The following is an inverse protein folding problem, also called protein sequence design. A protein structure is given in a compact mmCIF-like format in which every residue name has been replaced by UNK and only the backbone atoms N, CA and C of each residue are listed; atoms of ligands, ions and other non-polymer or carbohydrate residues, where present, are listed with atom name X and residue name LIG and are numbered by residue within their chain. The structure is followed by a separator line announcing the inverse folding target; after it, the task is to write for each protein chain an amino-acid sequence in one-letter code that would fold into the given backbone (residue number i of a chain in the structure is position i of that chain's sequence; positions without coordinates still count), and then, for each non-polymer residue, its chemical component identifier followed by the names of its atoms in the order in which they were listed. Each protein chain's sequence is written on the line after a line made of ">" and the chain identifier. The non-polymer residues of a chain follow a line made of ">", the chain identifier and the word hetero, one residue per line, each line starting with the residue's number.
data_IF_070748021460
#
_entry.id   IF_070748021460
#
_cell.length_a   1.000
_cell.length_b   1.000
_cell.length_c   1.000
_cell.angle_alpha   90.00
_cell.angle_beta   90.00
_cell.angle_gamma   90.00
#
_symmetry.space_group_name_H-M   'P 1'
#
loop_
_entity.id
_entity.type
_entity.pdbx_description
1 polymer ?
#
# COMPACT_ATOMS: atom_id res chain seq x y z
N UNK A 1 19.00 -21.00 -37.04
CA UNK A 1 20.29 -20.97 -36.25
C UNK A 1 20.34 -21.70 -35.09
N UNK A 2 21.78 -21.91 -35.05
CA UNK A 2 22.62 -23.31 -34.52
C UNK A 2 22.80 -22.99 -33.25
N UNK A 3 22.68 -23.75 -31.86
CA UNK A 3 22.34 -22.98 -30.54
C UNK A 3 24.38 -23.58 -30.34
N UNK A 4 24.84 -23.15 -29.20
CA UNK A 4 26.10 -22.99 -29.05
C UNK A 4 26.77 -24.35 -28.59
N UNK A 5 25.80 -25.62 -28.12
CA UNK A 5 26.41 -26.96 -27.97
C UNK A 5 26.75 -27.42 -29.51
N UNK A 6 25.68 -27.09 -30.53
CA UNK A 6 25.90 -27.23 -32.15
C UNK A 6 27.19 -26.79 -32.55
N UNK A 7 27.55 -25.01 -32.06
CA UNK A 7 28.68 -24.48 -32.83
C UNK A 7 29.80 -25.03 -32.13
N UNK A 8 29.90 -25.41 -30.40
CA UNK A 8 31.36 -25.83 -30.35
C UNK A 8 31.75 -27.39 -30.59
N UNK A 9 31.10 -28.20 -31.34
CA UNK A 9 31.36 -29.45 -32.18
C UNK A 9 31.74 -29.05 -33.52
N UNK A 10 31.47 -27.74 -34.03
CA UNK A 10 32.26 -27.35 -35.45
C UNK A 10 33.46 -26.71 -35.02
N UNK A 11 33.99 -26.05 -33.82
CA UNK A 11 34.94 -25.30 -33.30
C UNK A 11 36.21 -26.29 -32.46
N UNK A 12 36.04 -27.60 -32.56
CA UNK A 12 37.08 -28.50 -31.89
C UNK A 12 38.00 -28.11 -32.61
N UNK A 13 39.45 -28.97 -31.90
CA UNK A 13 40.92 -28.79 -32.08
C UNK A 13 40.93 -29.84 -32.89
N UNK A 14 41.55 -29.72 -34.58
CA UNK A 14 41.41 -30.19 -35.49
C UNK A 14 40.27 -30.32 -36.34
N UNK A 15 38.96 -29.52 -35.99
CA UNK A 15 37.65 -29.40 -37.15
C UNK A 15 38.34 -27.83 -37.39
N UNK A 16 37.71 -27.73 -38.83
CA UNK A 16 37.45 -26.68 -39.31
C UNK A 16 36.11 -26.58 -39.98
N UNK A 17 35.41 -26.06 -39.62
CA UNK A 17 34.05 -25.76 -40.21
C UNK A 17 33.88 -25.30 -41.86
N UNK A 18 32.59 -26.11 -42.48
CA UNK A 18 32.35 -25.30 -43.81
C UNK A 18 32.23 -24.09 -43.86
N UNK A 19 31.93 -23.64 -45.23
CA UNK A 19 31.30 -22.23 -44.84
C UNK A 19 29.73 -22.21 -45.10
N UNK A 20 29.42 -23.33 -44.83
CA UNK A 20 27.56 -23.29 -44.24
C UNK A 20 27.55 -23.00 -42.70
N UNK A 21 28.15 -24.30 -42.31
CA UNK A 21 28.95 -23.71 -40.29
C UNK A 21 29.33 -22.65 -40.52
N UNK A 22 30.13 -22.14 -41.00
CA UNK A 22 30.85 -20.40 -40.81
C UNK A 22 29.79 -19.44 -40.66
N UNK A 23 29.04 -19.79 -42.03
CA UNK A 23 27.53 -18.52 -42.10
C UNK A 23 26.65 -18.48 -41.02
N UNK A 24 26.47 -20.33 -40.76
CA UNK A 24 24.74 -20.51 -39.79
C UNK A 24 26.09 -20.22 -37.98
N UNK A 25 26.86 -19.86 -38.20
CA UNK A 25 27.66 -19.59 -36.65
C UNK A 25 27.01 -17.71 -36.71
N UNK A 26 27.66 -17.11 -37.71
CA UNK A 26 27.30 -15.30 -37.89
C UNK A 26 25.89 -15.19 -37.70
N UNK A 27 24.77 -16.00 -38.53
CA UNK A 27 23.34 -15.90 -37.84
C UNK A 27 22.75 -16.28 -36.91
N UNK A 28 23.65 -16.95 -35.83
CA UNK A 28 23.06 -17.08 -34.53
C UNK A 28 23.10 -16.11 -33.61
N UNK A 29 23.34 -15.27 -34.09
CA UNK A 29 23.84 -14.09 -32.98
C UNK A 29 23.49 -12.69 -33.72
N UNK A 30 22.57 -12.14 -32.93
CA UNK A 30 22.38 -10.73 -33.20
C UNK A 30 23.42 -9.75 -34.01
N UNK A 31 23.71 -9.13 -35.20
CA UNK A 31 24.18 -8.00 -35.74
C UNK A 31 23.83 -6.34 -35.37
N UNK A 32 24.89 -5.90 -35.26
CA UNK A 32 24.81 -4.38 -35.31
C UNK A 32 23.65 -3.13 -35.43
N UNK A 33 23.14 -3.82 -36.65
CA UNK A 33 22.14 -3.42 -37.44
C UNK A 33 20.94 -4.01 -37.46
N UNK A 34 20.96 -5.29 -36.52
CA UNK A 34 19.85 -6.21 -36.42
C UNK A 34 18.68 -5.49 -35.16
N UNK A 35 17.58 -5.31 -35.15
CA UNK A 35 16.83 -4.65 -34.56
C UNK A 35 16.61 -6.43 -33.71
N UNK A 36 16.59 -6.05 -32.11
CA UNK A 36 16.38 -7.39 -31.61
C UNK A 36 14.60 -7.59 -31.36
N UNK A 37 13.84 -7.77 -31.32
CA UNK A 37 12.58 -7.94 -30.87
C UNK A 37 12.27 -8.21 -29.42
N UNK A 38 11.22 -7.21 -28.96
CA UNK A 38 10.85 -7.45 -27.58
C UNK A 38 10.79 -8.70 -26.94
N UNK A 39 9.65 -9.18 -27.52
CA UNK A 39 9.64 -10.57 -27.10
C UNK A 39 10.91 -11.54 -27.30
N UNK A 40 11.82 -11.09 -27.44
CA UNK A 40 13.50 -12.02 -27.18
C UNK A 40 13.76 -11.31 -25.67
N UNK A 41 13.70 -11.03 -25.42
CA UNK A 41 14.18 -9.74 -24.18
C UNK A 41 13.06 -10.68 -23.25
N UNK A 42 14.30 -11.06 -22.26
CA UNK A 42 13.97 -12.05 -21.10
C UNK A 42 13.37 -10.72 -19.95
N UNK A 43 11.91 -10.62 -19.22
CA UNK A 43 11.30 -10.02 -18.21
C UNK A 43 10.90 -8.73 -18.40
N UNK A 44 10.79 -8.25 -19.94
CA UNK A 44 10.96 -7.08 -20.44
C UNK A 44 9.15 -6.66 -20.09
N UNK A 45 8.21 -7.80 -20.05
CA UNK A 45 6.80 -7.22 -20.26
C UNK A 45 6.88 -7.62 -18.58
N UNK A 46 7.49 -8.11 -17.98
CA UNK A 46 7.10 -8.24 -16.43
C UNK A 46 7.39 -6.59 -15.54
N UNK A 47 8.85 -6.36 -16.15
CA UNK A 47 9.27 -5.22 -15.85
C UNK A 47 8.17 -4.10 -16.18
N UNK A 48 7.71 -4.18 -17.36
CA UNK A 48 6.80 -2.53 -17.57
C UNK A 48 5.58 -3.06 -16.76
N UNK A 49 5.12 -4.08 -17.01
CA UNK A 49 3.97 -4.21 -15.81
C UNK A 49 3.77 -3.75 -14.48
N UNK A 50 5.49 -3.87 -13.84
CA UNK A 50 5.47 -3.42 -13.06
C UNK A 50 5.74 -1.94 -12.37
N UNK A 51 5.49 -1.09 -13.87
CA UNK A 51 5.55 0.11 -13.39
C UNK A 51 4.10 1.33 -13.98
N UNK A 52 3.83 1.91 -13.04
CA UNK A 52 2.59 2.70 -13.45
C UNK A 52 2.51 3.10 -14.74
N UNK A 53 1.07 3.30 -15.15
CA UNK A 53 0.64 3.90 -16.55
C UNK A 53 1.18 5.13 -17.02
N UNK A 54 1.91 5.85 -17.94
CA UNK A 54 1.95 7.28 -18.37
C UNK A 54 0.31 7.89 -18.28
N UNK A 55 -1.03 7.72 -18.38
CA UNK A 55 -2.00 8.23 -17.80
C UNK A 55 -2.30 8.39 -16.89
N UNK A 56 -2.40 7.21 -16.02
CA UNK A 56 -2.50 7.29 -14.78
C UNK A 56 -1.73 7.96 -13.91
N UNK A 57 -0.22 8.75 -14.50
CA UNK A 57 0.36 8.69 -13.73
C UNK A 57 0.34 10.69 -13.99
N UNK A 58 -0.65 10.77 -15.04
CA UNK A 58 -0.90 12.27 -15.75
C UNK A 58 -1.89 12.30 -15.01
N UNK A 59 -3.08 11.84 -15.04
CA UNK A 59 -4.03 12.04 -14.23
C UNK A 59 -4.16 12.05 -12.42
N UNK A 60 -3.12 11.23 -12.03
CA UNK A 60 -3.14 11.95 -10.04
C UNK A 60 -2.10 12.99 -9.92
N UNK A 61 -1.18 13.29 -11.14
CA UNK A 61 -0.55 14.65 -11.04
C UNK A 61 -1.03 16.05 -11.45
N UNK A 62 -2.38 15.54 -11.70
CA UNK A 62 -3.03 16.68 -11.58
C UNK A 62 -4.94 16.89 -11.15
N UNK A 63 -4.86 15.57 -10.37
CA UNK A 63 -5.80 15.69 -9.48
C UNK A 63 -5.43 16.46 -8.00
N UNK A 64 -6.15 17.27 -7.79
CA UNK A 64 -5.51 17.82 -6.65
C UNK A 64 -6.22 17.25 -4.75
N UNK A 65 -7.20 16.01 -5.28
CA UNK A 65 -7.63 15.33 -4.20
C UNK A 65 -6.98 14.25 -4.33
N UNK A 66 -6.13 13.58 -4.90
CA UNK A 66 -5.57 12.27 -4.98
C UNK A 66 -4.85 11.76 -3.68
N UNK A 67 -5.21 13.23 -2.42
CA UNK A 67 -4.45 12.74 -1.16
C UNK A 67 -5.17 13.11 -0.11
N UNK A 68 -6.71 13.64 -0.84
CA UNK A 68 -7.89 14.64 0.13
C UNK A 68 -7.47 13.39 1.53
N UNK A 69 -8.14 12.11 1.36
CA UNK A 69 -8.20 11.05 2.88
C UNK A 69 -6.38 11.33 3.76
N UNK A 70 -5.47 11.18 3.36
CA UNK A 70 -4.31 11.62 3.70
C UNK A 70 -4.10 13.30 4.41
N UNK A 71 -4.60 13.36 3.62
CA UNK A 71 -4.19 15.66 4.23
C UNK A 71 -5.40 15.54 4.88
N UNK A 72 -6.52 14.90 5.34
CA UNK A 72 -7.11 15.12 6.18
C UNK A 72 -7.08 14.79 7.42
N UNK A 73 -6.15 13.42 7.16
CA UNK A 73 -5.35 12.86 8.50
C UNK A 73 -4.71 13.79 9.18
N UNK A 74 -3.74 14.11 8.08
CA UNK A 74 -2.68 15.48 9.23
C UNK A 74 -3.44 16.77 9.80
N UNK A 75 -4.51 17.22 8.94
CA UNK A 75 -5.18 18.63 9.15
C UNK A 75 -6.25 18.24 10.65
N UNK A 76 -7.03 17.10 10.79
CA UNK A 76 -7.27 16.68 11.57
C UNK A 76 -7.06 15.24 12.19
N UNK A 77 -6.03 15.86 13.30
CA UNK A 77 -5.29 13.96 13.70
C UNK A 77 -6.47 13.53 14.80
N UNK A 78 -7.30 14.07 15.20
CA UNK A 78 -8.57 13.57 16.04
C UNK A 78 -9.38 13.57 15.14
N UNK A 79 -10.17 12.72 15.49
CA UNK A 79 -11.64 12.07 15.24
C UNK A 79 -12.37 12.35 16.40
N UNK A 80 -13.69 12.96 16.20
CA UNK A 80 -14.82 13.18 17.55
C UNK A 80 -15.55 12.17 17.19
N UNK A 81 -15.88 11.41 18.66
CA UNK A 81 -17.12 10.60 18.52
C UNK A 81 -18.02 10.85 19.44
N UNK A 82 -19.41 11.54 19.44
CA UNK A 82 -20.23 11.45 20.52
C UNK A 82 -20.64 10.17 21.01
N UNK A 83 -20.87 10.36 22.06
CA UNK A 83 -21.40 9.00 23.00
C UNK A 83 -22.75 8.68 23.41
N UNK A 84 -23.62 8.11 23.49
CA UNK A 84 -24.94 8.51 23.87
C UNK A 84 -24.96 7.48 25.14
N UNK A 85 -24.88 7.43 26.23
CA UNK A 85 -25.12 6.16 27.32
C UNK A 85 -26.90 5.91 27.19
N UNK A 86 -27.60 5.00 27.33
CA UNK A 86 -28.64 4.42 27.41
C UNK A 86 -29.29 3.67 28.21
N UNK A 87 -28.45 3.61 28.94
CA UNK A 87 -28.57 2.85 30.60
C UNK A 87 -27.37 3.50 31.51
N UNK A 88 -27.27 3.14 32.72
CA UNK A 88 -26.65 3.08 33.70
C UNK A 88 -25.57 2.19 34.00
N UNK A 89 -24.68 2.68 33.39
CA UNK A 89 -23.38 1.55 33.94
C UNK A 89 -22.24 2.21 33.87
N UNK A 90 -21.49 1.12 34.80
CA UNK A 90 -19.82 2.03 35.07
C UNK A 90 -18.94 1.78 33.98
N UNK A 91 -19.32 0.99 32.99
CA UNK A 91 -18.52 0.29 31.24
C UNK A 91 -19.28 0.29 30.42
N UNK A 92 -18.87 1.34 29.27
CA UNK A 92 -19.58 1.24 28.18
C UNK A 92 -18.59 0.60 26.81
N UNK A 93 -19.34 -0.04 25.87
CA UNK A 93 -18.65 -0.93 25.00
C UNK A 93 -19.17 0.00 23.47
N UNK A 94 -17.93 0.26 22.63
CA UNK A 94 -18.29 1.26 21.48
C UNK A 94 -17.56 0.62 20.75
N UNK A 95 -17.88 -0.31 19.58
CA UNK A 95 -16.94 -0.97 18.81
C UNK A 95 -16.12 0.19 17.49
N UNK A 96 -16.75 1.63 17.92
CA UNK A 96 -16.28 2.37 16.79
C UNK A 96 -14.55 3.09 17.78
N UNK A 97 -14.18 2.38 18.66
CA UNK A 97 -13.05 2.99 19.49
C UNK A 97 -12.44 1.78 19.38
N UNK A 98 -12.70 0.80 19.12
CA UNK A 98 -11.34 -0.06 18.78
C UNK A 98 -10.17 0.09 17.84
N UNK A 99 -8.91 -0.03 18.64
CA UNK A 99 -7.49 0.50 17.92
C UNK A 99 -7.31 1.50 18.20
N UNK A 100 -8.24 2.76 18.77
CA UNK A 100 -7.91 3.67 18.94
C UNK A 100 -7.61 4.22 20.46
N UNK A 101 -6.51 5.64 20.11
CA UNK A 101 -6.25 5.83 21.29
C UNK A 101 -7.07 7.59 21.70
N UNK A 102 -7.37 7.66 23.03
CA UNK A 102 -8.44 8.82 23.41
C UNK A 102 -7.52 9.48 23.63
N UNK A 103 -7.64 10.69 23.49
CA UNK A 103 -6.77 12.02 24.11
C UNK A 103 -7.70 12.85 24.66
N UNK A 104 -8.87 13.26 24.66
CA UNK A 104 -9.15 13.80 25.94
C UNK A 104 -11.18 13.57 25.55
N UNK A 105 -11.63 13.62 26.47
CA UNK A 105 -12.69 13.52 26.83
C UNK A 105 -13.82 15.27 26.94
N UNK A 106 -14.65 15.22 26.17
CA UNK A 106 -15.58 16.57 26.83
C UNK A 106 -16.96 15.99 27.35
N UNK A 107 -17.65 16.63 28.53
CA UNK A 107 -18.81 16.55 28.85
C UNK A 107 -19.44 17.54 29.56
N UNK A 108 -20.56 17.64 29.49
CA UNK A 108 -21.56 18.47 30.24
C UNK A 108 -20.53 20.59 30.37
N UNK A 109 -20.25 20.30 29.21
CA UNK A 109 -18.60 21.64 28.36
C UNK A 109 -17.79 21.38 29.19
N UNK A 110 -17.40 20.36 30.23
CA UNK A 110 -16.03 20.73 30.26
C UNK A 110 -15.07 19.74 29.77
N UNK A 111 -13.82 19.83 29.37
CA UNK A 111 -12.80 18.89 28.82
C UNK A 111 -12.02 18.39 29.90
N UNK A 112 -11.59 16.74 29.79
CA UNK A 112 -10.67 16.07 30.90
C UNK A 112 -10.11 15.33 30.08
N UNK A 113 -8.48 15.03 30.16
CA UNK A 113 -7.80 13.99 29.53
C UNK A 113 -7.88 12.78 30.16
N UNK A 114 -7.96 12.62 31.45
CA UNK A 114 -7.32 11.04 32.09
C UNK A 114 -9.19 10.41 32.88
N UNK A 115 -10.28 11.29 33.15
CA UNK A 115 -11.48 10.99 33.11
C UNK A 115 -11.93 9.75 33.03
N UNK A 116 -12.20 9.47 31.55
CA UNK A 116 -12.58 8.11 30.84
C UNK A 116 -11.51 7.34 30.49
N UNK A 117 -11.41 6.25 30.96
CA UNK A 117 -10.46 5.14 30.36
C UNK A 117 -10.64 4.29 29.83
N UNK A 118 -9.98 3.84 28.26
CA UNK A 118 -9.92 3.21 27.05
C UNK A 118 -9.62 2.38 26.76
N UNK A 119 -9.92 0.98 26.80
CA UNK A 119 -9.29 -0.57 26.40
C UNK A 119 -9.45 -0.70 25.01
N UNK A 120 -8.07 -0.13 24.34
CA UNK A 120 -8.00 -0.09 22.33
C UNK A 120 -8.63 -1.43 21.75
N UNK A 121 -8.31 -2.75 22.63
CA UNK A 121 -8.58 -3.77 22.22
C UNK A 121 -9.84 -4.14 22.03
N UNK A 122 -11.26 -3.62 23.03
CA UNK A 122 -12.30 -4.54 23.37
C UNK A 122 -13.33 -2.88 22.78
N UNK A 123 -12.20 -1.81 22.96
CA UNK A 123 -13.22 -0.69 22.74
C UNK A 123 -14.12 -0.04 24.12
N UNK A 124 -13.77 -0.44 25.41
CA UNK A 124 -14.77 -0.19 26.53
C UNK A 124 -14.19 0.64 27.49
N UNK A 125 -14.97 1.39 27.46
CA UNK A 125 -14.99 3.06 28.66
C UNK A 125 -15.02 2.50 29.46
N UNK A 126 -13.98 3.02 30.80
CA UNK A 126 -14.58 2.87 32.15
C UNK A 126 -13.89 4.17 32.75
N UNK A 127 -13.72 3.39 34.10
CA UNK A 127 -13.61 4.89 35.22
C UNK A 127 -14.52 6.13 35.27
N UNK A 128 -15.74 5.96 34.77
CA UNK A 128 -17.03 6.45 34.86
C UNK A 128 -18.04 5.71 35.17
N UNK A 129 -18.80 6.48 36.11
CA UNK A 129 -20.60 6.14 36.10
C UNK A 129 -20.95 7.05 34.70
N UNK A 130 -21.56 6.26 33.84
CA UNK A 130 -22.49 6.38 32.50
C UNK A 130 -23.56 6.37 32.97
N UNK A 131 -24.21 7.65 33.12
CA UNK A 131 -25.85 7.49 33.24
C UNK A 131 -26.33 7.87 32.03
N UNK A 132 -27.54 7.02 31.83
CA UNK A 132 -28.60 7.24 31.10
C UNK A 132 -29.08 8.81 30.68
N UNK A 133 -28.74 9.92 31.40
CA UNK A 133 -29.61 10.71 31.09
C UNK A 133 -28.10 11.92 30.95
N UNK A 134 -27.00 11.34 30.60
CA UNK A 134 -26.23 12.31 30.25
C UNK A 134 -26.24 12.80 28.72
N UNK A 135 -26.18 13.94 28.91
CA UNK A 135 -26.80 14.65 27.36
C UNK A 135 -25.41 14.53 26.43
N UNK A 136 -24.34 14.11 26.14
CA UNK A 136 -23.31 13.86 25.45
C UNK A 136 -22.14 13.85 26.15
N UNK A 137 -21.64 12.63 25.45
CA UNK A 137 -19.66 12.29 25.63
C UNK A 137 -19.21 12.48 24.47
N UNK A 138 -17.99 13.43 24.31
CA UNK A 138 -17.17 13.70 22.75
C UNK A 138 -15.70 12.84 23.24
N UNK A 139 -15.89 12.03 22.70
CA UNK A 139 -14.15 11.88 22.39
C UNK A 139 -13.68 12.23 21.38
N UNK A 140 -12.49 12.75 22.17
CA UNK A 140 -11.17 12.89 21.08
C UNK A 140 -10.12 11.89 21.02
N UNK A 141 -9.90 11.06 19.53
CA UNK A 141 -9.51 9.62 19.84
C UNK A 141 -8.71 10.21 18.39
N UNK A 142 -7.49 9.66 18.62
CA UNK A 142 -5.89 9.70 17.59
C UNK A 142 -6.21 8.66 16.28
N UNK A 143 -6.31 9.38 15.42
CA UNK A 143 -6.89 8.31 14.05
C UNK A 143 -5.75 7.33 13.70
#
# INVERSE_FOLDING_TARGET
>A
MANKNILKNWFKTGLFPTQSQFWEWMESYWHKDDVIPQAQIQNLRTDLDNKADKAAIGAHMTDTNAHADLFAKVATPYRFLPVFPTADTSELQVEALKNTTLNAVMYMGQIDMDVIQLDPITGTLSNWDFRANTQYIILYTKR
#
